data_IF_179731598359
#
_entry.id   IF_179731598359
#
_cell.length_a   1.000
_cell.length_b   1.000
_cell.length_c   1.000
_cell.angle_alpha   90.00
_cell.angle_beta   90.00
_cell.angle_gamma   90.00
#
_symmetry.space_group_name_H-M   'P 1'
#
loop_
_entity.id
_entity.type
_entity.pdbx_description
1 polymer ?
#
# COMPACT_ATOMS: atom_id res chain seq x y z
N UNK A 1 -18.31 -30.64 -5.45
CA UNK A 1 -17.57 -29.31 -5.16
C UNK A 1 -16.86 -29.43 -3.66
N UNK A 2 -15.89 -29.84 -2.90
CA UNK A 2 -15.81 -29.99 -1.90
C UNK A 2 -15.65 -29.08 -0.82
N UNK A 3 -16.04 -28.93 1.05
CA UNK A 3 -15.90 -27.56 1.73
C UNK A 3 -13.98 -27.73 1.29
N UNK A 4 -13.40 -28.21 1.50
CA UNK A 4 -11.77 -27.97 1.68
C UNK A 4 -11.12 -26.98 0.31
N UNK A 5 -12.11 -27.81 -0.95
CA UNK A 5 -11.60 -26.95 -2.17
C UNK A 5 -12.21 -25.73 -1.93
N UNK A 6 -13.54 -25.11 -1.45
CA UNK A 6 -13.95 -23.44 -1.13
C UNK A 6 -13.20 -22.93 -0.27
N UNK A 7 -12.68 -23.89 0.88
CA UNK A 7 -11.58 -22.97 1.72
C UNK A 7 -10.04 -22.23 0.85
N UNK A 8 -9.83 -23.39 0.11
CA UNK A 8 -8.59 -23.08 -0.52
C UNK A 8 -8.73 -22.27 -1.64
N UNK A 9 -9.96 -22.05 -2.76
CA UNK A 9 -10.08 -20.68 -3.20
C UNK A 9 -10.86 -19.80 -1.89
N UNK A 10 -11.33 -19.53 -0.94
CA UNK A 10 -11.66 -18.71 -0.47
C UNK A 10 -10.20 -18.03 0.09
N UNK A 11 -8.81 -18.76 0.40
CA UNK A 11 -7.42 -18.91 0.63
C UNK A 11 -6.70 -18.01 -0.18
N UNK A 12 -6.77 -18.52 -1.53
CA UNK A 12 -5.90 -18.08 -2.49
C UNK A 12 -6.25 -16.40 -2.91
N UNK A 13 -7.44 -16.36 -2.39
CA UNK A 13 -7.66 -14.84 -2.70
C UNK A 13 -8.07 -13.25 -2.28
N UNK A 14 -7.02 -13.66 -0.71
CA UNK A 14 -7.63 -12.80 0.00
C UNK A 14 -6.25 -12.27 1.07
N UNK A 15 -5.14 -12.45 0.76
CA UNK A 15 -3.73 -11.83 1.43
C UNK A 15 -3.36 -10.86 0.31
N UNK A 16 -3.83 -10.07 0.38
CA UNK A 16 -3.36 -8.62 -0.45
C UNK A 16 -2.55 -8.19 1.10
N UNK A 17 -1.45 -7.97 1.20
CA UNK A 17 -0.88 -7.47 2.13
C UNK A 17 -0.91 -5.76 2.48
N UNK A 18 -1.17 -6.11 4.33
CA UNK A 18 -1.50 -4.89 4.76
C UNK A 18 -0.78 -4.07 4.19
N UNK A 19 -1.01 -2.64 3.86
CA UNK A 19 -0.27 -1.25 3.33
C UNK A 19 0.07 -0.48 4.82
N UNK A 20 1.63 -0.09 4.44
CA UNK A 20 1.49 1.11 5.41
C UNK A 20 2.35 2.18 4.73
N UNK A 21 1.65 3.30 5.10
CA UNK A 21 1.99 4.84 4.24
C UNK A 21 3.40 4.91 4.86
N UNK A 22 4.78 5.03 4.06
CA UNK A 22 6.02 5.75 4.52
C UNK A 22 6.55 6.76 5.02
N UNK A 23 5.29 7.99 5.15
CA UNK A 23 5.50 9.26 5.59
C UNK A 23 4.79 9.35 6.90
N UNK A 24 3.35 9.05 7.06
CA UNK A 24 2.73 8.58 8.56
C UNK A 24 2.48 7.78 9.12
N UNK A 25 3.09 6.56 8.87
CA UNK A 25 2.92 4.32 9.00
C UNK A 25 1.20 4.26 9.17
N UNK A 26 0.53 5.15 8.65
CA UNK A 26 -0.95 4.63 8.45
C UNK A 26 -1.05 2.97 8.15
N UNK A 27 -2.08 2.84 8.16
CA UNK A 27 -2.29 1.06 7.68
C UNK A 27 -3.79 1.32 7.09
N UNK A 28 -4.21 0.11 6.19
CA UNK A 28 -5.50 -0.21 5.91
C UNK A 28 -6.87 -0.04 7.06
N UNK A 29 -6.33 -0.38 8.00
CA UNK A 29 -6.97 -0.54 8.88
C UNK A 29 -6.96 0.47 10.17
N UNK A 30 -5.77 1.37 10.00
CA UNK A 30 -5.39 2.49 10.99
C UNK A 30 -5.30 3.69 10.17
N UNK A 31 -5.81 4.56 9.96
CA UNK A 31 -5.85 5.41 9.15
C UNK A 31 -5.54 6.58 10.30
N UNK A 32 -4.36 7.82 9.67
CA UNK A 32 -4.28 9.06 10.30
C UNK A 32 -5.47 9.89 10.07
N UNK A 33 -5.11 11.06 10.85
CA UNK A 33 -6.53 11.91 10.77
C UNK A 33 -5.81 13.11 10.67
N UNK A 34 -6.46 14.25 9.97
CA UNK A 34 -5.62 15.42 9.80
C UNK A 34 -6.10 16.46 10.67
N UNK A 35 -6.08 17.58 10.86
CA UNK A 35 -6.34 18.73 11.99
C UNK A 35 -7.96 18.96 12.15
N UNK A 36 -8.88 18.19 11.46
CA UNK A 36 -10.45 18.53 10.97
C UNK A 36 -10.77 17.07 11.59
N UNK A 37 -9.68 16.28 11.76
CA UNK A 37 -10.16 14.71 12.27
C UNK A 37 -11.03 13.92 11.53
N UNK A 38 -10.38 14.31 9.93
CA UNK A 38 -10.83 13.99 8.70
C UNK A 38 -9.75 12.35 8.66
N UNK A 39 -10.21 11.56 8.49
CA UNK A 39 -9.36 10.03 8.26
C UNK A 39 -8.54 10.21 6.98
N UNK A 40 -7.56 9.71 6.45
CA UNK A 40 -6.70 9.95 5.10
C UNK A 40 -7.42 8.79 4.25
N UNK A 41 -7.13 8.40 3.19
CA UNK A 41 -7.10 7.59 2.06
C UNK A 41 -5.78 7.53 1.44
N UNK A 42 -5.30 6.51 0.72
CA UNK A 42 -4.87 6.51 0.44
C UNK A 42 -4.67 7.16 -1.53
N UNK A 43 -3.47 7.81 -1.61
CA UNK A 43 -3.45 7.79 -2.64
C UNK A 43 -2.84 7.18 -3.95
N UNK A 44 -1.96 7.05 -3.23
CA UNK A 44 -0.99 5.68 -3.86
C UNK A 44 -0.53 4.50 -2.88
N UNK A 45 -0.73 3.02 -3.45
CA UNK A 45 -0.29 2.10 -2.90
C UNK A 45 -0.04 0.75 -3.95
N UNK A 46 1.00 0.35 -3.33
CA UNK A 46 1.93 -1.20 -3.99
C UNK A 46 1.70 -2.38 -3.03
N UNK A 47 0.42 -3.02 -3.24
CA UNK A 47 0.50 -4.13 -2.50
C UNK A 47 1.25 -5.52 -2.49
N UNK A 48 2.23 -5.28 -3.58
CA UNK A 48 2.94 -6.23 -3.38
C UNK A 48 4.27 -6.41 -2.31
N UNK A 49 4.40 -4.97 -2.32
CA UNK A 49 5.69 -4.56 -1.16
C UNK A 49 5.01 -4.12 -0.03
N UNK A 50 3.82 -3.61 0.38
CA UNK A 50 2.71 -3.53 1.23
C UNK A 50 3.02 -1.57 1.41
N UNK A 51 3.76 -1.26 0.83
CA UNK A 51 3.79 0.02 0.79
C UNK A 51 2.93 0.99 0.04
N UNK A 52 3.20 2.68 0.58
CA UNK A 52 2.12 3.54 -0.07
C UNK A 52 2.32 4.90 0.38
N UNK A 53 1.39 6.21 0.32
CA UNK A 53 1.37 6.96 0.29
C UNK A 53 -0.10 7.57 0.49
N UNK A 54 -0.20 8.05 1.81
CA UNK A 54 -1.79 8.55 1.79
C UNK A 54 -2.05 10.03 1.54
N UNK A 55 -3.16 10.51 1.94
CA UNK A 55 -3.77 11.66 1.62
C UNK A 55 -3.15 12.49 2.46
N UNK A 56 -2.65 12.46 3.96
CA UNK A 56 -1.80 13.32 4.92
C UNK A 56 -0.32 13.48 4.45
N UNK A 57 0.33 12.49 3.44
CA UNK A 57 1.60 12.78 3.10
C UNK A 57 2.11 13.02 1.58
N UNK A 58 1.27 13.64 1.16
CA UNK A 58 1.45 13.95 -0.66
C UNK A 58 3.08 13.95 -0.64
N UNK A 59 3.77 14.72 0.15
CA UNK A 59 4.99 15.02 -0.03
C UNK A 59 6.18 13.45 -0.38
N UNK A 60 5.31 12.42 -0.36
CA UNK A 60 5.94 11.10 -0.32
C UNK A 60 5.78 10.55 -1.69
N UNK A 61 4.70 11.27 -2.24
CA UNK A 61 4.51 10.51 -3.65
C UNK A 61 5.09 9.75 -4.51
N UNK A 62 6.58 11.28 -4.88
CA UNK A 62 7.52 10.31 -5.36
C UNK A 62 8.97 10.06 -4.61
N UNK A 63 8.39 9.49 -3.15
CA UNK A 63 9.77 8.58 -2.94
C UNK A 63 10.08 7.59 -3.39
N UNK A 64 11.13 7.50 -4.02
CA UNK A 64 12.01 5.88 -4.21
C UNK A 64 11.27 4.43 -3.89
N UNK A 65 10.83 4.84 -2.24
CA UNK A 65 10.23 3.83 -1.53
C UNK A 65 8.39 3.39 -2.29
N UNK A 66 8.08 4.03 -2.72
CA UNK A 66 6.76 3.79 -3.56
C UNK A 66 6.54 4.25 -5.09
N UNK A 67 7.74 4.60 -5.58
CA UNK A 67 8.55 4.55 -6.54
C UNK A 67 7.42 2.64 -7.22
N UNK A 68 6.70 2.96 -8.40
CA UNK A 68 6.12 2.01 -9.12
C UNK A 68 7.21 1.25 -9.79
N UNK A 69 7.93 0.29 -9.30
CA UNK A 69 9.24 -0.94 -9.74
C UNK A 69 9.60 -0.21 -10.99
N UNK A 70 10.53 1.35 -10.95
CA UNK A 70 11.25 1.91 -12.37
C UNK A 70 12.41 1.29 -12.45
N UNK A 71 12.63 -0.12 -13.00
CA UNK A 71 13.68 -0.47 -12.82
C UNK A 71 15.21 0.45 -12.78
N UNK A 72 15.93 0.40 -12.26
CA UNK A 72 17.28 1.54 -11.94
C UNK A 72 17.54 1.45 -13.52
N UNK A 73 17.51 2.46 -14.64
CA UNK A 73 17.95 3.09 -15.89
C UNK A 73 19.19 3.14 -15.12
N UNK A 74 20.37 2.04 -15.78
CA UNK A 74 22.09 1.82 -15.34
C UNK A 74 22.21 2.95 -16.24
N UNK A 75 22.58 4.31 -15.09
CA UNK A 75 23.45 5.15 -15.77
C UNK A 75 24.67 4.78 -16.54
N UNK A 76 24.91 5.37 -17.57
CA UNK A 76 26.28 4.68 -18.18
C UNK A 76 26.77 6.24 -19.05
N UNK A 77 27.53 6.88 -18.36
CA UNK A 77 27.96 7.81 -18.91
C UNK A 77 28.89 8.61 -17.92
#
# INVERSE_FOLDING_TARGET
>A
MNIEKLIALLNEQQQLKEATCVGCGCTDHNACVDENRTPCSWLKVNRETGLGVCSSCPTFLNHPLTADGDKPEVRHG
#
